data_IF_851944530801
#
_entry.id   IF_851944530801
#
_cell.length_a   1.000
_cell.length_b   1.000
_cell.length_c   1.000
_cell.angle_alpha   90.00
_cell.angle_beta   90.00
_cell.angle_gamma   90.00
#
_symmetry.space_group_name_H-M   'P 1'
#
loop_
_entity.id
_entity.type
_entity.pdbx_description
1 polymer ?
#
# COMPACT_ATOMS: atom_id res chain seq x y z
N UNK A 1 -5.50 -31.26 -10.38
CA UNK A 1 -6.04 -30.00 -11.46
C UNK A 1 -6.71 -29.14 -10.14
N UNK A 2 -6.47 -28.18 -9.60
CA UNK A 2 -7.30 -27.12 -8.81
C UNK A 2 -6.86 -25.97 -9.63
N UNK A 3 -8.46 -25.89 -10.04
CA UNK A 3 -9.05 -24.48 -10.41
C UNK A 3 -8.26 -23.40 -9.56
N UNK A 4 -7.62 -22.02 -10.66
CA UNK A 4 -7.32 -20.96 -10.22
C UNK A 4 -8.45 -20.54 -9.86
N UNK A 5 -9.24 -20.07 -8.83
CA UNK A 5 -10.35 -19.31 -8.05
C UNK A 5 -9.38 -17.49 -8.53
N UNK A 6 -10.51 -17.51 -9.56
CA UNK A 6 -10.64 -15.84 -9.87
C UNK A 6 -10.36 -14.91 -8.51
N UNK A 7 -9.19 -14.07 -7.69
CA UNK A 7 -9.98 -12.73 -6.52
C UNK A 7 -10.82 -12.23 -7.20
N UNK A 8 -12.10 -11.93 -6.53
CA UNK A 8 -12.81 -11.38 -6.42
C UNK A 8 -12.70 -9.76 -6.22
N UNK A 9 -13.15 -8.77 -6.95
CA UNK A 9 -12.21 -7.33 -6.36
C UNK A 9 -13.47 -6.58 -5.63
N UNK A 10 -13.29 -6.16 -4.97
CA UNK A 10 -13.42 -4.89 -3.69
C UNK A 10 -14.47 -3.86 -4.93
N UNK A 11 -16.14 -4.38 -5.27
CA UNK A 11 -16.82 -3.75 -5.47
C UNK A 11 -17.62 -3.15 -4.94
N UNK A 12 -17.56 -2.29 -4.63
CA UNK A 12 -18.47 -1.28 -3.87
C UNK A 12 -20.00 -0.86 -5.40
N UNK A 13 -20.62 -0.22 -4.92
CA UNK A 13 -21.95 0.11 -6.13
C UNK A 13 -21.46 0.95 -7.02
N UNK A 14 -20.39 0.47 -7.68
CA UNK A 14 -20.25 0.78 -9.54
C UNK A 14 -21.01 -0.15 -9.78
N UNK A 15 -22.24 0.96 -10.49
CA UNK A 15 -22.75 0.01 -11.74
C UNK A 15 -21.87 -0.75 -12.39
N UNK A 16 -22.81 -2.67 -12.25
CA UNK A 16 -22.06 -3.34 -12.94
C UNK A 16 -22.48 -2.72 -14.76
N UNK A 17 -20.89 -2.17 -14.77
CA UNK A 17 -20.56 -2.35 -16.34
C UNK A 17 -20.11 -4.00 -16.40
N UNK A 18 -21.08 -4.72 -16.94
CA UNK A 18 -21.04 -6.11 -17.68
C UNK A 18 -20.04 -5.81 -19.00
N UNK A 19 -18.56 -6.21 -18.51
CA UNK A 19 -17.74 -6.00 -19.39
C UNK A 19 -17.62 -7.01 -21.12
N UNK A 20 -18.27 -6.73 -21.46
CA UNK A 20 -18.95 -7.42 -22.71
C UNK A 20 -16.85 -7.66 -23.37
N UNK A 21 -16.45 -7.34 -22.89
CA UNK A 21 -15.12 -7.56 -23.73
C UNK A 21 -13.96 -8.63 -22.89
N UNK A 22 -14.79 -9.18 -21.25
CA UNK A 22 -13.75 -10.02 -21.04
C UNK A 22 -14.65 -11.72 -21.76
N UNK A 23 -15.64 -11.59 -22.22
CA UNK A 23 -16.02 -12.45 -22.76
C UNK A 23 -15.64 -12.52 -24.55
N UNK A 24 -15.16 -11.25 -25.16
CA UNK A 24 -14.49 -11.77 -26.20
C UNK A 24 -12.84 -11.77 -26.13
N UNK A 25 -12.18 -12.11 -25.10
CA UNK A 25 -10.76 -12.65 -24.71
C UNK A 25 -9.91 -11.13 -25.19
N UNK A 26 -10.63 -9.74 -24.71
CA UNK A 26 -9.98 -8.51 -24.80
C UNK A 26 -9.03 -8.78 -23.25
N UNK A 27 -7.96 -8.00 -24.04
CA UNK A 27 -7.04 -7.94 -22.75
C UNK A 27 -7.40 -6.58 -21.55
N UNK A 28 -7.34 -7.01 -20.35
CA UNK A 28 -7.67 -6.00 -19.52
C UNK A 28 -7.25 -4.89 -20.11
N UNK A 29 -8.43 -3.48 -19.83
CA UNK A 29 -7.54 -2.06 -19.88
C UNK A 29 -6.69 -1.73 -19.29
N UNK A 30 -6.02 -0.35 -19.77
CA UNK A 30 -4.69 -0.23 -19.13
C UNK A 30 -5.09 0.59 -17.71
N UNK A 31 -4.11 0.05 -16.81
CA UNK A 31 -4.96 0.21 -15.43
C UNK A 31 -3.83 0.74 -14.50
N UNK A 32 -4.13 1.69 -13.97
CA UNK A 32 -2.76 3.10 -13.43
C UNK A 32 -3.48 2.57 -11.66
N UNK A 33 -2.24 2.10 -11.14
CA UNK A 33 -2.30 2.21 -9.85
C UNK A 33 -2.07 4.08 -9.04
N UNK A 34 -2.91 4.28 -8.34
CA UNK A 34 -3.46 5.49 -7.58
C UNK A 34 -3.15 5.71 -5.94
N UNK A 35 -2.05 5.83 -5.30
CA UNK A 35 -1.88 5.74 -4.00
C UNK A 35 -2.17 7.37 -3.83
N UNK A 36 -3.10 7.66 -2.95
CA UNK A 36 -3.37 9.01 -2.48
C UNK A 36 -3.00 9.10 -0.55
N UNK A 37 -2.04 9.32 -0.47
CA UNK A 37 -0.89 9.36 1.10
C UNK A 37 -1.59 10.76 1.74
N UNK A 38 -1.07 10.65 2.44
CA UNK A 38 -1.20 12.56 3.34
C UNK A 38 -0.36 13.05 2.66
N UNK A 39 0.95 12.74 2.13
CA UNK A 39 2.24 14.13 1.52
C UNK A 39 2.33 14.05 0.72
N UNK A 40 1.27 12.98 -0.66
CA UNK A 40 1.29 13.14 -1.81
C UNK A 40 0.58 11.62 -2.43
N UNK A 41 0.47 12.29 -3.84
CA UNK A 41 -0.25 10.94 -4.88
C UNK A 41 0.81 10.61 -5.65
N UNK A 42 0.87 9.41 -5.72
CA UNK A 42 1.98 8.80 -6.19
C UNK A 42 0.78 7.84 -7.37
N UNK A 43 1.04 7.87 -8.95
CA UNK A 43 0.91 7.38 -9.99
C UNK A 43 1.77 6.38 -10.42
N UNK A 44 1.23 4.71 -10.77
CA UNK A 44 2.30 3.81 -11.23
C UNK A 44 1.37 2.81 -12.89
N UNK A 45 2.26 2.81 -13.57
CA UNK A 45 1.69 2.19 -14.91
C UNK A 45 2.41 1.33 -15.34
N UNK A 46 1.76 -0.14 -14.95
CA UNK A 46 2.44 -0.92 -15.66
C UNK A 46 2.08 -2.21 -16.32
N UNK A 47 2.81 -2.79 -17.53
CA UNK A 47 2.30 -3.56 -18.69
C UNK A 47 3.05 -5.24 -18.53
N UNK A 48 2.40 -6.24 -19.57
CA UNK A 48 2.77 -7.44 -19.43
C UNK A 48 4.36 -7.19 -20.59
N UNK A 49 5.73 -8.00 -20.20
CA UNK A 49 6.38 -7.64 -20.72
C UNK A 49 7.11 -9.34 -21.33
N UNK A 50 6.54 -10.24 -21.07
CA UNK A 50 6.26 -11.71 -21.21
C UNK A 50 5.68 -12.32 -20.19
N UNK A 51 5.87 -13.51 -20.25
CA UNK A 51 4.83 -14.50 -19.42
C UNK A 51 5.89 -14.67 -18.41
N UNK A 52 4.73 -13.43 -17.35
CA UNK A 52 4.87 -13.31 -15.91
C UNK A 52 5.92 -12.56 -15.98
N UNK A 53 6.40 -11.57 -16.87
CA UNK A 53 7.36 -10.31 -16.38
C UNK A 53 6.39 -9.10 -16.57
N UNK A 54 6.69 -8.29 -15.61
CA UNK A 54 5.97 -7.02 -15.47
C UNK A 54 7.29 -6.08 -15.82
N UNK A 55 6.74 -5.30 -16.91
CA UNK A 55 7.57 -3.68 -17.36
C UNK A 55 6.87 -2.11 -16.81
N UNK A 56 7.30 -1.47 -16.19
CA UNK A 56 7.25 -0.43 -15.15
C UNK A 56 7.24 0.57 -16.72
N UNK A 57 6.08 1.11 -17.11
CA UNK A 57 5.53 1.54 -18.33
C UNK A 57 5.75 3.45 -17.92
N UNK A 58 5.19 3.53 -16.52
CA UNK A 58 5.27 5.16 -16.11
C UNK A 58 5.21 4.98 -14.47
N UNK A 59 5.85 6.18 -13.92
CA UNK A 59 5.92 6.31 -12.72
C UNK A 59 5.86 7.70 -12.85
N UNK A 60 5.15 9.03 -11.64
CA UNK A 60 4.90 10.08 -11.08
C UNK A 60 4.73 10.31 -9.86
N UNK A 61 5.15 11.11 -8.90
CA UNK A 61 4.66 11.50 -7.95
C UNK A 61 4.21 13.30 -8.04
N UNK A 62 3.29 14.10 -6.86
CA UNK A 62 3.03 14.94 -6.87
C UNK A 62 2.77 15.26 -5.34
N UNK A 63 3.32 16.29 -4.86
CA UNK A 63 3.10 16.66 -3.32
C UNK A 63 1.77 17.05 -3.65
N UNK A 64 1.43 17.03 -1.91
CA UNK A 64 -0.06 16.85 -1.55
C UNK A 64 0.32 18.60 -0.59
N UNK A 65 -1.18 19.70 -0.73
CA UNK A 65 -0.76 20.07 0.77
C UNK A 65 -1.56 20.15 1.88
N UNK A 66 -0.26 20.46 2.65
CA UNK A 66 -0.71 19.81 3.91
C UNK A 66 -1.99 19.95 4.31
N UNK A 67 -2.42 18.97 5.06
CA UNK A 67 -4.16 18.96 5.50
C UNK A 67 -5.37 18.47 5.02
N UNK A 68 -4.99 18.22 3.00
CA UNK A 68 -5.81 17.84 2.42
C UNK A 68 -6.00 16.81 2.12
N UNK A 69 -5.44 15.80 3.06
CA UNK A 69 -5.67 14.06 3.56
C UNK A 69 -4.98 13.86 5.18
N UNK A 70 -6.01 13.80 5.97
CA UNK A 70 -5.87 13.39 7.67
C UNK A 70 -5.88 12.34 8.14
N UNK A 71 -4.72 11.51 8.64
CA UNK A 71 -5.77 10.40 9.04
C UNK A 71 -5.64 9.43 8.18
N UNK A 72 -5.47 9.49 6.42
CA UNK A 72 -5.57 8.54 5.73
C UNK A 72 -7.48 9.36 5.07
N UNK A 73 -7.93 10.22 5.72
CA UNK A 73 -9.44 10.89 5.16
C UNK A 73 -9.34 11.62 4.46
N UNK A 74 -10.06 11.74 3.12
CA UNK A 74 -10.13 13.41 2.12
C UNK A 74 -10.55 13.98 2.35
N UNK A 75 -9.81 15.45 3.44
CA UNK A 75 -10.09 16.50 4.07
C UNK A 75 -10.75 17.92 3.21
N UNK A 76 -9.78 17.68 1.61
CA UNK A 76 -9.99 18.62 0.73
C UNK A 76 -10.31 17.72 -0.67
N UNK A 77 -11.66 17.38 -1.08
CA UNK A 77 -11.57 16.85 -2.43
C UNK A 77 -10.94 17.59 -3.51
N UNK A 78 -10.73 18.96 -4.08
CA UNK A 78 -10.49 19.86 -4.74
C UNK A 78 -8.80 19.70 -5.05
N UNK A 79 -8.44 19.52 -3.61
CA UNK A 79 -6.88 19.90 -3.85
C UNK A 79 -6.36 18.70 -4.24
N UNK A 80 -6.99 17.46 -3.57
CA UNK A 80 -6.58 15.88 -4.02
C UNK A 80 -6.80 16.29 -5.53
N UNK A 81 -7.86 16.41 -5.40
CA UNK A 81 -8.28 15.82 -7.22
C UNK A 81 -7.50 16.97 -8.32
N UNK A 82 -6.71 18.09 -7.84
CA UNK A 82 -5.96 18.70 -8.82
C UNK A 82 -4.64 18.44 -8.87
N UNK A 83 -3.80 17.50 -7.36
CA UNK A 83 -2.95 16.66 -6.89
C UNK A 83 -2.99 15.60 -8.57
N UNK A 84 -4.03 15.01 -8.19
CA UNK A 84 -4.39 13.85 -9.23
C UNK A 84 -4.25 14.33 -10.74
N UNK A 85 -4.97 14.95 -11.01
CA UNK A 85 -4.86 15.67 -12.33
C UNK A 85 -3.25 15.69 -12.87
N UNK A 86 -2.79 16.75 -11.92
CA UNK A 86 -1.14 16.85 -11.85
C UNK A 86 -0.16 15.78 -11.67
N UNK A 87 -0.17 14.75 -11.43
CA UNK A 87 0.52 13.37 -11.54
C UNK A 87 -0.14 12.10 -12.42
N UNK A 88 -0.99 12.50 -12.85
CA UNK A 88 -1.47 11.96 -14.08
C UNK A 88 -0.94 12.18 -15.23
N UNK A 89 -1.11 14.25 -15.62
CA UNK A 89 -0.26 14.74 -16.42
C UNK A 89 1.18 14.51 -16.57
N UNK A 90 1.75 14.55 -15.91
CA UNK A 90 3.51 14.65 -15.54
C UNK A 90 3.93 13.26 -15.80
N UNK A 91 2.58 12.17 -15.80
CA UNK A 91 3.26 10.67 -16.02
C UNK A 91 2.82 10.70 -17.40
N UNK A 92 2.57 11.47 -17.99
CA UNK A 92 1.99 11.39 -19.57
C UNK A 92 1.49 9.89 -19.97
N UNK A 93 0.82 9.12 -18.93
CA UNK A 93 -0.48 8.03 -19.39
C UNK A 93 -1.46 8.48 -20.00
N UNK A 94 -1.76 7.40 -20.72
CA UNK A 94 -3.09 7.68 -21.53
C UNK A 94 -4.25 6.79 -21.17
N UNK A 95 -3.82 6.23 -19.81
CA UNK A 95 -4.67 5.25 -19.25
C UNK A 95 -5.76 5.57 -18.64
N UNK A 96 -7.30 5.49 -18.34
CA UNK A 96 -7.93 6.45 -17.86
C UNK A 96 -9.26 5.39 -16.57
N UNK A 97 -8.45 4.26 -16.61
CA UNK A 97 -8.98 3.68 -15.48
C UNK A 97 -7.85 3.46 -14.41
N UNK A 98 -8.36 3.63 -12.99
CA UNK A 98 -7.14 3.73 -11.62
C UNK A 98 -8.00 2.42 -11.10
N UNK A 99 -7.04 1.91 -10.20
CA UNK A 99 -6.95 1.35 -8.50
C UNK A 99 -6.46 1.91 -7.56
N UNK A 100 -7.60 2.47 -6.72
CA UNK A 100 -7.24 2.90 -5.70
C UNK A 100 -6.88 2.42 -4.48
N UNK A 101 -5.93 2.96 -3.48
CA UNK A 101 -6.20 2.31 -2.14
C UNK A 101 -7.14 3.06 -0.80
N UNK A 102 -7.59 2.10 -0.25
CA UNK A 102 -8.15 2.73 1.41
C UNK A 102 -7.13 2.28 2.38
N UNK A 103 -6.90 3.01 3.27
CA UNK A 103 -6.23 3.28 3.92
C UNK A 103 -6.48 1.84 5.33
N UNK A 104 -5.51 1.17 5.69
CA UNK A 104 -5.83 -0.06 6.30
C UNK A 104 -7.00 0.33 7.56
N UNK A 105 -6.35 1.39 8.12
CA UNK A 105 -7.75 2.26 9.49
C UNK A 105 -8.92 2.43 8.95
N UNK A 106 -9.28 2.60 8.14
CA UNK A 106 -10.53 2.68 7.58
C UNK A 106 -11.41 1.38 7.08
N UNK A 107 -10.84 -0.16 6.74
CA UNK A 107 -10.99 -0.68 6.44
C UNK A 107 -11.86 -2.07 7.77
N UNK A 108 -12.34 -2.60 7.87
CA UNK A 108 -12.97 -3.39 8.84
C UNK A 108 -12.20 -4.68 7.60
N UNK A 109 -11.74 -5.77 8.01
CA UNK A 109 -10.91 -7.17 7.54
C UNK A 109 -11.45 -7.94 8.27
N UNK A 110 -12.00 -9.36 8.61
CA UNK A 110 -12.68 -10.26 9.10
C UNK A 110 -12.42 -11.75 8.38
N UNK A 111 -12.02 -12.67 8.96
CA UNK A 111 -12.40 -14.02 8.16
C UNK A 111 -13.43 -14.30 9.14
N UNK A 112 -14.32 -15.21 8.69
CA UNK A 112 -15.51 -16.03 9.04
C UNK A 112 -15.03 -17.20 8.41
N UNK A 113 -16.22 -18.09 9.05
CA UNK A 113 -16.39 -19.54 8.57
C UNK A 113 -17.67 -19.80 8.32
N UNK A 114 -17.96 -20.94 6.85
CA UNK A 114 -19.41 -20.57 6.68
C UNK A 114 -19.64 -21.99 5.90
N UNK A 115 -21.01 -22.31 5.97
CA UNK A 115 -21.02 -23.34 5.61
C UNK A 115 -20.85 -23.71 3.97
N UNK A 116 -19.98 -24.46 3.52
CA UNK A 116 -19.66 -25.30 1.90
C UNK A 116 -20.81 -25.63 1.30
N UNK A 117 -20.70 -25.36 -0.34
CA UNK A 117 -21.54 -25.84 -0.66
C UNK A 117 -23.06 -25.11 -1.02
N UNK A 118 -22.96 -23.90 -0.61
CA UNK A 118 -24.20 -23.10 -1.13
C UNK A 118 -23.63 -22.31 -2.35
N UNK A 119 -25.14 -21.55 -2.99
CA UNK A 119 -25.10 -20.95 -4.00
C UNK A 119 -24.50 -19.68 -3.79
N UNK A 120 -23.99 -18.64 -4.80
CA UNK A 120 -23.77 -17.43 -4.43
C UNK A 120 -24.25 -16.24 -4.26
N UNK A 121 -25.52 -16.66 -4.43
CA UNK A 121 -26.86 -15.38 -3.65
C UNK A 121 -26.92 -16.30 -2.09
N UNK A 122 -26.74 -17.31 -2.15
CA UNK A 122 -26.63 -17.86 -0.75
C UNK A 122 -25.89 -17.48 0.29
N UNK A 123 -24.20 -17.73 -0.56
CA UNK A 123 -23.30 -17.32 0.51
C UNK A 123 -23.51 -15.47 0.35
N UNK A 124 -23.59 -14.62 -0.32
CA UNK A 124 -23.90 -13.30 -0.27
C UNK A 124 -24.85 -13.32 1.04
N UNK A 125 -26.08 -13.81 0.96
CA UNK A 125 -26.75 -13.48 2.15
C UNK A 125 -26.42 -13.60 3.54
N UNK A 126 -25.49 -15.16 3.56
CA UNK A 126 -24.74 -15.53 4.62
C UNK A 126 -23.73 -14.79 4.81
N UNK A 127 -23.00 -14.24 3.91
CA UNK A 127 -21.76 -13.24 4.42
C UNK A 127 -22.29 -11.80 4.82
N UNK A 128 -23.52 -11.24 4.74
CA UNK A 128 -24.14 -9.97 4.97
C UNK A 128 -24.83 -10.38 6.23
N UNK A 129 -25.12 -11.25 6.74
CA UNK A 129 -25.90 -11.67 7.73
C UNK A 129 -25.09 -11.89 8.81
N UNK A 130 -23.77 -12.27 8.58
CA UNK A 130 -22.47 -12.41 10.06
C UNK A 130 -21.51 -11.14 10.03
N UNK A 131 -21.81 -10.29 8.89
CA UNK A 131 -20.84 -8.77 8.88
C UNK A 131 -21.30 -8.41 9.77
N UNK A 132 -22.97 -8.28 10.34
CA UNK A 132 -23.50 -7.45 11.11
C UNK A 132 -22.95 -7.27 12.33
N UNK A 133 -22.00 -8.54 12.58
CA UNK A 133 -21.78 -8.84 14.23
C UNK A 133 -20.75 -8.01 14.24
N UNK A 134 -19.85 -7.95 13.19
CA UNK A 134 -18.60 -7.39 13.15
C UNK A 134 -18.54 -5.90 13.13
N UNK A 135 -19.37 -5.36 12.22
CA UNK A 135 -19.37 -4.00 11.72
C UNK A 135 -20.27 -3.37 12.67
N UNK A 136 -19.33 -2.22 13.16
CA UNK A 136 -20.23 -1.73 13.98
C UNK A 136 -21.09 0.04 13.87
N UNK A 137 -21.23 -0.17 12.34
CA UNK A 137 -22.14 0.83 11.41
C UNK A 137 -23.30 -0.28 10.99
N UNK A 138 -24.42 0.48 10.43
CA UNK A 138 -25.59 -0.27 9.79
C UNK A 138 -25.06 -1.08 8.27
N UNK A 139 -25.63 -1.58 7.63
CA UNK A 139 -25.22 -2.41 6.29
C UNK A 139 -25.42 -1.44 5.46
N UNK A 140 -26.14 -0.49 5.76
CA UNK A 140 -26.61 0.54 3.84
C UNK A 140 -25.77 1.65 4.41
N UNK A 141 -24.96 2.01 5.52
CA UNK A 141 -24.03 2.88 4.84
C UNK A 141 -22.52 2.17 5.00
N UNK A 142 -21.91 0.87 4.52
CA UNK A 142 -21.10 0.30 4.21
C UNK A 142 -20.36 -0.19 2.92
N UNK A 143 -19.66 0.29 2.71
CA UNK A 143 -19.22 -0.86 1.08
C UNK A 143 -18.83 -1.99 1.91
N UNK A 144 -19.45 -3.36 1.84
CA UNK A 144 -18.87 -4.56 2.33
C UNK A 144 -18.66 -5.72 0.43
N UNK A 145 -17.59 -6.00 0.72
CA UNK A 145 -16.95 -7.15 0.02
C UNK A 145 -15.99 -8.61 0.93
N UNK A 146 -16.38 -9.54 -0.08
CA UNK A 146 -15.83 -10.46 0.35
C UNK A 146 -15.02 -11.41 -0.70
N UNK A 147 -14.04 -12.91 -0.17
CA UNK A 147 -13.83 -13.24 -1.10
C UNK A 147 -13.25 -15.06 -0.31
N UNK A 148 -13.88 -15.58 -0.98
CA UNK A 148 -14.06 -17.23 -0.46
C UNK A 148 -12.19 -17.63 -0.50
N UNK A 149 -11.09 -17.87 0.64
CA UNK A 149 -10.18 -18.12 0.50
C UNK A 149 -10.00 -19.69 0.57
N UNK A 150 -10.62 -20.60 0.95
CA UNK A 150 -10.83 -22.06 0.59
C UNK A 150 -11.49 -22.37 1.87
N UNK A 151 -11.28 -23.94 1.65
CA UNK A 151 -11.84 -24.63 2.88
C UNK A 151 -11.72 -24.35 4.19
N UNK A 152 -12.24 -24.68 5.11
CA UNK A 152 -12.08 -24.14 6.86
C UNK A 152 -10.92 -25.79 7.11
N UNK A 153 -9.93 -24.89 7.96
CA UNK A 153 -9.31 -25.84 8.00
C UNK A 153 -9.11 -27.47 9.27
N UNK A 154 -10.26 -27.26 10.29
CA UNK A 154 -10.87 -28.18 10.85
C UNK A 154 -12.41 -28.47 10.37
N UNK A 155 -13.12 -28.12 9.23
CA UNK A 155 -14.43 -28.49 8.86
C UNK A 155 -14.08 -28.66 6.97
N UNK A 156 -13.77 -29.72 6.84
CA UNK A 156 -13.85 -29.88 5.37
C UNK A 156 -15.08 -29.47 4.62
N UNK A 157 -16.28 -29.75 5.01
CA UNK A 157 -17.20 -28.81 4.62
C UNK A 157 -17.94 -27.71 4.78
N UNK A 158 -17.14 -26.88 5.53
CA UNK A 158 -17.42 -25.56 5.60
C UNK A 158 -16.03 -24.66 5.10
N UNK A 159 -16.67 -23.75 4.41
CA UNK A 159 -15.38 -22.18 3.38
C UNK A 159 -14.87 -21.13 4.63
N UNK A 160 -13.56 -20.80 4.39
CA UNK A 160 -12.80 -19.68 5.00
C UNK A 160 -13.50 -18.45 4.24
N UNK A 161 -13.94 -17.25 4.55
CA UNK A 161 -14.36 -16.32 3.83
C UNK A 161 -13.16 -15.11 4.55
N UNK A 162 -12.92 -14.10 3.54
CA UNK A 162 -12.40 -13.18 4.01
C UNK A 162 -13.74 -12.00 3.66
N UNK A 163 -13.77 -11.56 4.85
CA UNK A 163 -14.95 -9.70 5.08
C UNK A 163 -13.55 -8.91 4.30
N UNK A 164 -14.61 -7.53 3.98
CA UNK A 164 -13.64 -6.40 3.95
C UNK A 164 -15.16 -5.36 4.10
N UNK A 165 -14.87 -4.17 5.18
CA UNK A 165 -15.65 -3.67 5.08
C UNK A 165 -15.33 -2.14 4.88
N UNK A 166 -16.16 -1.28 4.39
CA UNK A 166 -15.10 0.69 4.66
C UNK A 166 -16.79 1.26 4.85
N UNK A 167 -16.57 2.15 5.46
CA UNK A 167 -17.82 3.48 5.18
C UNK A 167 -18.18 3.68 4.15
N UNK A 168 -19.39 3.94 3.43
CA UNK A 168 -19.46 4.04 2.23
C UNK A 168 -18.74 5.51 1.91
N UNK A 169 -19.00 6.63 2.77
CA UNK A 169 -18.57 8.06 2.50
C UNK A 169 -16.71 7.90 2.17
N UNK A 170 -16.27 7.17 2.93
CA UNK A 170 -14.81 7.07 2.89
C UNK A 170 -14.54 6.39 1.54
N UNK A 171 -15.22 5.94 0.83
CA UNK A 171 -14.87 5.05 -0.58
C UNK A 171 -15.59 6.12 -1.67
N UNK A 172 -16.62 6.88 -1.17
CA UNK A 172 -16.90 7.44 -2.22
C UNK A 172 -16.19 8.87 -2.05
N UNK A 173 -15.83 9.41 -1.18
CA UNK A 173 -14.74 10.56 -1.46
C UNK A 173 -13.48 9.99 -2.55
N UNK A 174 -12.80 8.88 -2.01
CA UNK A 174 -11.55 8.62 -2.88
C UNK A 174 -12.53 8.13 -4.69
N UNK A 175 -13.72 7.89 -4.83
CA UNK A 175 -14.05 8.28 -6.25
C UNK A 175 -14.41 9.50 -6.36
N UNK A 176 -14.57 10.06 -5.86
CA UNK A 176 -15.10 11.46 -6.08
C UNK A 176 -13.47 12.00 -6.71
N UNK A 177 -12.82 12.11 -5.87
CA UNK A 177 -11.38 12.71 -6.24
C UNK A 177 -11.01 11.72 -7.43
N UNK A 178 -11.20 10.59 -8.06
CA UNK A 178 -10.22 10.16 -9.43
C UNK A 178 -11.03 10.59 -10.56
N UNK A 179 -12.91 11.10 -10.03
CA UNK A 179 -13.82 10.98 -10.73
C UNK A 179 -13.59 12.93 -11.61
N UNK A 180 -13.29 13.45 -10.66
CA UNK A 180 -12.89 14.74 -10.11
C UNK A 180 -11.83 15.31 -11.32
N UNK A 181 -10.45 14.56 -11.13
CA UNK A 181 -9.68 14.79 -12.09
C UNK A 181 -9.78 14.13 -13.63
N UNK A 182 -11.35 13.39 -13.66
CA UNK A 182 -11.35 12.80 -15.32
C UNK A 182 -11.27 11.63 -15.50
N UNK A 183 -10.82 10.53 -14.24
CA UNK A 183 -10.18 9.18 -14.43
C UNK A 183 -11.46 8.55 -13.90
N UNK A 184 -11.12 7.22 -14.32
CA UNK A 184 -12.09 6.20 -13.69
C UNK A 184 -12.15 5.09 -13.01
N UNK A 185 -12.46 4.99 -11.72
CA UNK A 185 -12.19 3.91 -11.07
C UNK A 185 -12.90 2.83 -11.31
N UNK A 186 -11.75 1.68 -11.06
CA UNK A 186 -12.60 0.40 -11.59
C UNK A 186 -12.28 -0.32 -10.23
N UNK A 187 -11.01 -0.41 -9.51
CA UNK A 187 -10.99 -1.09 -8.28
C UNK A 187 -10.59 -0.12 -7.26
N UNK A 188 -10.87 -0.78 -5.75
CA UNK A 188 -10.91 -0.23 -4.64
C UNK A 188 -10.38 -1.34 -4.02
N UNK A 189 -8.70 -1.30 -3.29
CA UNK A 189 -8.09 -1.99 -2.74
C UNK A 189 -7.92 -2.04 -1.54
N UNK A 190 -7.14 -2.90 -0.51
CA UNK A 190 -6.64 -2.02 0.52
C UNK A 190 -5.48 -1.72 -0.01
N UNK A 191 -4.57 -0.65 1.07
CA UNK A 191 -3.26 -0.29 0.73
C UNK A 191 -2.00 -1.37 1.53
N UNK A 192 -2.59 -2.18 2.14
CA UNK A 192 -1.73 -3.05 3.03
C UNK A 192 -1.57 -4.04 1.62
N UNK A 193 -3.01 -4.38 1.23
CA UNK A 193 -2.93 -5.75 0.54
C UNK A 193 -2.31 -5.33 -1.04
N UNK A 194 -2.25 -4.20 -1.34
CA UNK A 194 -1.33 -3.93 -2.50
C UNK A 194 0.00 -3.99 -2.39
N UNK A 195 0.63 -3.61 -0.87
CA UNK A 195 1.69 -3.68 -0.70
C UNK A 195 2.44 -4.81 -0.31
N UNK A 196 1.53 -5.51 0.38
CA UNK A 196 1.66 -7.24 0.48
C UNK A 196 1.92 -8.02 -1.42
N UNK A 197 1.40 -7.35 -2.40
CA UNK A 197 0.67 -8.34 -3.42
C UNK A 197 2.66 -7.52 -4.23
N UNK A 198 2.90 -6.50 -3.79
CA UNK A 198 4.51 -5.98 -4.60
C UNK A 198 5.76 -6.53 -3.68
N UNK A 199 4.93 -7.03 -2.44
CA UNK A 199 6.58 -6.95 -1.99
C UNK A 199 6.85 -8.77 -1.72
N UNK A 200 5.28 -9.68 -2.35
CA UNK A 200 5.52 -10.59 -2.25
C UNK A 200 6.43 -11.46 -4.09
N UNK A 201 6.65 -10.09 -4.52
CA UNK A 201 7.50 -10.46 -5.89
C UNK A 201 8.80 -9.97 -5.83
N UNK A 202 9.32 -9.47 -4.63
CA UNK A 202 10.44 -9.05 -4.05
C UNK A 202 10.99 -10.10 -3.29
N UNK A 203 10.45 -10.79 -2.56
CA UNK A 203 10.18 -12.03 -1.92
C UNK A 203 10.45 -12.99 -2.32
N UNK A 204 10.02 -13.36 -3.15
CA UNK A 204 10.17 -14.37 -4.16
C UNK A 204 11.45 -14.62 -4.82
N UNK A 205 12.36 -13.64 -4.89
CA UNK A 205 13.57 -13.31 -5.24
C UNK A 205 14.35 -13.53 -4.54
N UNK A 206 14.14 -13.83 -3.58
CA UNK A 206 14.95 -14.45 -2.09
C UNK A 206 15.70 -16.17 -1.91
N UNK A 207 16.56 -16.42 -1.39
CA UNK A 207 16.87 -17.78 -1.57
C UNK A 207 15.74 -18.59 -1.19
N UNK A 208 15.52 -19.42 -1.92
CA UNK A 208 14.43 -20.83 -2.01
C UNK A 208 13.14 -19.99 -2.03
N UNK A 209 12.73 -18.88 -2.67
CA UNK A 209 11.55 -17.96 -2.85
C UNK A 209 11.35 -17.27 -1.75
N UNK A 210 12.23 -17.19 -0.83
CA UNK A 210 11.57 -16.65 0.35
C UNK A 210 10.85 -17.64 1.75
N UNK A 211 11.31 -19.30 0.88
CA UNK A 211 9.75 -20.22 1.59
C UNK A 211 10.34 -19.94 3.24
N UNK A 212 9.43 -20.05 3.97
CA UNK A 212 9.65 -20.39 5.54
C UNK A 212 10.15 -19.07 6.18
N UNK A 213 10.74 -18.41 5.59
CA UNK A 213 11.38 -16.80 5.93
C UNK A 213 10.06 -15.56 6.40
N UNK A 214 11.08 -15.69 7.82
CA UNK A 214 9.81 -14.78 8.09
C UNK A 214 10.52 -12.85 7.91
N UNK A 215 9.97 -12.02 7.13
CA UNK A 215 10.30 -10.94 6.76
C UNK A 215 9.59 -9.43 7.14
N UNK A 216 9.73 -8.51 7.61
CA UNK A 216 9.49 -7.57 7.94
C UNK A 216 9.16 -6.32 7.29
N UNK A 217 8.38 -6.01 6.99
CA UNK A 217 7.96 -4.64 6.22
C UNK A 217 7.39 -3.26 6.70
N UNK A 218 8.46 -2.34 7.21
CA UNK A 218 8.69 -1.08 7.72
C UNK A 218 8.00 -0.39 6.95
N UNK A 219 6.77 0.48 6.04
CA UNK A 219 6.46 1.54 5.56
C UNK A 219 6.54 2.85 5.92
N UNK A 220 7.51 3.03 6.34
CA UNK A 220 7.48 5.08 7.20
C UNK A 220 7.06 5.98 5.93
N UNK A 221 6.34 6.41 6.31
CA UNK A 221 5.40 7.65 5.92
C UNK A 221 5.94 8.88 6.11
N UNK A 222 4.72 9.55 5.92
CA UNK A 222 5.20 11.21 6.31
C UNK A 222 4.77 11.02 8.09
N UNK A 223 3.50 10.27 8.27
CA UNK A 223 3.35 10.62 9.59
C UNK A 223 3.09 9.39 10.18
N UNK A 224 2.66 8.29 9.41
CA UNK A 224 2.31 7.04 10.48
C UNK A 224 3.78 5.76 9.54
N UNK A 225 4.20 4.95 10.32
CA UNK A 225 4.82 3.79 9.61
C UNK A 225 4.16 2.67 9.88
N UNK A 226 3.30 1.96 9.11
CA UNK A 226 2.86 0.88 8.84
C UNK A 226 3.73 -0.35 8.65
N UNK A 227 3.50 -1.45 9.37
CA UNK A 227 4.21 -2.54 10.08
C UNK A 227 3.84 -3.65 9.75
N UNK A 228 4.03 -5.07 8.88
CA UNK A 228 3.55 -6.34 8.53
C UNK A 228 4.78 -6.85 8.55
N UNK A 229 4.42 -7.79 8.94
CA UNK A 229 5.32 -9.23 9.13
C UNK A 229 4.52 -9.94 8.54
N UNK A 230 5.47 -11.29 7.40
CA UNK A 230 5.34 -11.90 6.99
C UNK A 230 5.89 -13.40 6.95
N UNK A 231 5.47 -14.39 6.49
CA UNK A 231 5.47 -15.80 6.58
C UNK A 231 4.45 -16.58 5.39
N UNK A 232 5.86 -16.45 4.86
CA UNK A 232 5.38 -17.87 2.90
C UNK A 232 4.52 -16.63 2.57
N UNK A 233 4.25 -15.39 2.09
CA UNK A 233 3.21 -13.99 2.05
C UNK A 233 2.54 -14.02 2.86
N UNK A 234 1.74 -14.74 3.78
CA UNK A 234 1.12 -14.02 4.62
C UNK A 234 1.18 -13.69 6.21
N UNK A 235 0.23 -12.34 6.20
CA UNK A 235 1.02 -11.71 7.51
C UNK A 235 0.24 -12.29 8.63
N UNK A 236 1.41 -12.30 9.67
CA UNK A 236 1.38 -12.94 10.71
C UNK A 236 1.15 -11.97 11.97
N UNK A 237 1.06 -10.71 11.55
CA UNK A 237 1.23 -9.22 12.47
C UNK A 237 1.13 -8.31 11.69
N UNK A 238 0.39 -7.34 11.84
CA UNK A 238 0.24 -6.36 11.49
C UNK A 238 -0.07 -4.57 12.21
N UNK A 239 0.70 -3.79 12.52
CA UNK A 239 0.72 -2.63 13.21
C UNK A 239 0.87 -1.23 12.18
N UNK A 240 0.48 0.05 12.68
CA UNK A 240 0.95 1.26 12.66
C UNK A 240 1.35 1.83 14.09
N UNK A 241 2.06 3.05 13.69
CA UNK A 241 2.83 3.62 14.97
C UNK A 241 2.64 5.38 13.97
N UNK A 242 2.48 6.14 14.99
CA UNK A 242 2.83 7.11 14.63
C UNK A 242 3.90 7.64 14.66
N UNK A 243 4.54 7.32 13.71
CA UNK A 243 6.09 7.97 13.23
C UNK A 243 5.99 7.80 11.78
N UNK A 244 7.04 8.88 11.51
CA UNK A 244 6.96 9.35 10.34
C UNK A 244 8.08 10.70 10.21
N UNK A 245 8.06 10.96 8.48
CA UNK A 245 9.42 11.99 8.47
C UNK A 245 9.13 13.06 8.82
N UNK A 246 7.63 13.36 8.98
CA UNK A 246 7.38 14.99 9.66
C UNK A 246 8.10 15.25 10.73
N UNK A 247 7.86 14.46 11.43
CA UNK A 247 8.85 14.59 12.73
C UNK A 247 10.32 15.39 12.24
N UNK A 248 11.15 14.18 11.96
CA UNK A 248 12.55 15.11 10.99
C UNK A 248 11.95 16.27 10.66
N UNK A 249 10.87 16.62 9.82
CA UNK A 249 10.99 18.49 9.10
C UNK A 249 10.18 18.80 10.33
N UNK A 250 9.77 18.65 11.73
CA UNK A 250 8.86 19.59 12.58
C UNK A 250 10.28 20.08 13.49
N UNK A 251 11.24 19.16 13.41
CA UNK A 251 12.51 19.18 14.25
C UNK A 251 13.63 20.30 13.37
N UNK A 252 13.38 20.36 12.13
CA UNK A 252 14.37 21.31 11.69
C UNK A 252 13.78 22.73 11.38
N UNK A 253 11.98 22.81 11.38
CA UNK A 253 11.33 23.97 11.78
C UNK A 253 11.80 24.46 13.14
N UNK A 254 11.82 24.13 13.84
CA UNK A 254 12.65 24.12 15.24
C UNK A 254 13.65 24.84 15.63
N UNK A 255 14.32 24.08 14.76
CA UNK A 255 16.02 24.27 14.83
C UNK A 255 16.25 25.80 13.98
N UNK A 256 15.74 25.72 13.07
CA UNK A 256 15.70 26.89 12.18
C UNK A 256 15.22 28.14 11.95
N UNK A 257 14.05 28.01 12.66
CA UNK A 257 12.64 28.98 12.69
C UNK A 257 11.95 29.02 11.18
N UNK A 258 12.08 28.26 10.45
CA UNK A 258 11.58 27.95 8.97
C UNK A 258 10.51 27.51 9.38
N UNK A 259 9.52 28.18 7.87
CA UNK A 259 8.05 27.33 7.87
C UNK A 259 7.76 25.82 7.33
N UNK A 260 7.37 25.33 7.92
CA UNK A 260 7.12 23.80 7.68
C UNK A 260 7.62 22.99 6.02
N UNK A 261 7.19 24.34 4.94
CA UNK A 261 7.26 24.12 3.60
C UNK A 261 8.46 24.18 3.21
N UNK A 262 9.12 25.10 3.73
CA UNK A 262 10.67 25.58 3.14
C UNK A 262 11.65 24.13 3.90
N UNK A 263 11.44 24.13 5.43
CA UNK A 263 11.79 22.75 5.74
C UNK A 263 11.54 21.98 4.90
N UNK A 264 10.64 21.30 4.77
CA UNK A 264 10.55 20.09 3.89
C UNK A 264 10.79 19.96 2.55
N UNK A 265 11.28 21.49 2.07
CA UNK A 265 11.75 21.45 0.35
C UNK A 265 13.18 21.53 0.72
N UNK A 266 13.47 22.25 1.98
CA UNK A 266 14.93 22.49 2.27
C UNK A 266 15.71 20.65 2.23
N UNK A 267 14.97 19.87 3.16
CA UNK A 267 15.51 18.82 3.42
C UNK A 267 15.62 17.63 2.13
N UNK A 268 14.49 17.69 1.73
CA UNK A 268 14.25 17.22 0.11
C UNK A 268 15.56 17.64 -1.01
N UNK A 269 15.62 18.81 -1.01
CA UNK A 269 16.57 19.55 -1.70
C UNK A 269 18.29 18.91 -1.49
N UNK A 270 18.52 18.63 0.40
CA UNK A 270 19.84 18.45 1.02
C UNK A 270 20.37 19.87 1.06
N UNK A 271 19.68 21.05 0.84
CA UNK A 271 20.02 22.28 1.34
C UNK A 271 19.21 22.75 2.55
N UNK A 272 20.50 22.76 3.44
CA UNK A 272 20.60 22.38 4.92
C UNK A 272 21.32 23.49 5.64
N UNK A 273 21.65 23.77 6.82
CA UNK A 273 22.61 24.31 6.92
C UNK A 273 23.63 23.45 7.97
N UNK A 274 24.68 23.99 8.03
CA UNK A 274 25.68 23.07 8.44
C UNK A 274 25.17 22.97 9.75
N UNK A 275 26.15 21.62 10.48
CA UNK A 275 25.40 21.01 11.45
C UNK A 275 24.50 19.93 11.49
N UNK A 276 23.32 20.36 10.41
CA UNK A 276 22.20 19.43 10.07
C UNK A 276 22.40 18.03 10.57
N UNK A 277 23.62 17.37 10.12
CA UNK A 277 23.68 16.29 10.20
C UNK A 277 23.64 15.39 11.68
N UNK A 278 24.61 16.33 11.99
CA UNK A 278 24.95 15.95 13.76
C UNK A 278 23.68 16.20 14.63
N UNK A 279 23.26 17.30 14.35
CA UNK A 279 22.14 17.91 15.48
C UNK A 279 20.73 17.61 15.57
N UNK A 280 20.67 17.08 14.10
CA UNK A 280 18.96 16.85 13.79
C UNK A 280 19.21 15.62 13.44
N UNK A 281 19.61 15.55 12.12
CA UNK A 281 19.38 13.89 11.12
C UNK A 281 19.99 12.69 12.13
N UNK A 282 20.95 12.91 12.54
CA UNK A 282 21.39 11.58 13.27
C UNK A 282 20.53 11.16 14.78
N UNK A 283 20.29 12.32 15.58
CA UNK A 283 19.20 11.89 16.40
C UNK A 283 17.82 11.44 15.87
N UNK A 284 17.48 11.67 14.96
CA UNK A 284 16.17 11.39 14.27
C UNK A 284 16.44 10.00 13.53
N UNK A 285 17.80 9.67 13.69
CA UNK A 285 17.99 8.24 12.77
C UNK A 285 18.16 7.60 14.01
N UNK A 286 18.74 7.76 15.30
CA UNK A 286 18.61 6.98 16.43
C UNK A 286 17.31 6.61 16.95
N UNK A 287 16.48 7.69 16.53
CA UNK A 287 15.03 7.33 17.13
C UNK A 287 14.26 6.86 16.44
N UNK A 288 14.53 6.81 14.83
CA UNK A 288 13.91 5.82 14.19
C UNK A 288 14.04 4.75 14.19
N UNK A 289 15.32 4.05 14.47
CA UNK A 289 15.91 2.41 14.77
C UNK A 289 15.41 1.88 16.34
N UNK A 290 15.39 2.97 17.11
CA UNK A 290 14.54 2.95 18.30
C UNK A 290 13.24 2.19 18.19
N UNK A 291 12.01 3.26 17.28
CA UNK A 291 10.84 2.61 17.17
C UNK A 291 10.88 1.05 16.41
N UNK A 292 12.11 1.31 15.19
CA UNK A 292 11.94 -0.53 14.68
C UNK A 292 12.14 -1.38 15.78
N UNK A 293 13.08 -0.93 16.35
CA UNK A 293 13.54 -2.12 17.61
C UNK A 293 12.18 -2.18 18.41
N UNK A 294 11.18 -1.34 18.48
CA UNK A 294 10.44 -1.55 19.69
C UNK A 294 9.21 -2.30 18.98
N UNK A 295 9.27 -2.26 17.76
CA UNK A 295 8.21 -2.58 17.14
C UNK A 295 8.52 -4.52 17.31
N UNK A 296 9.85 -5.02 16.87
CA UNK A 296 10.42 -5.93 16.67
C UNK A 296 10.33 -6.60 17.74
N UNK A 297 10.64 -6.14 18.97
CA UNK A 297 10.48 -7.07 20.14
C UNK A 297 8.93 -6.50 20.90
N UNK A 298 7.92 -5.68 19.97
CA UNK A 298 6.35 -6.00 20.40
C UNK A 298 6.66 -6.95 19.89
N UNK A 299 6.60 -7.73 19.00
CA UNK A 299 6.28 -8.97 17.66
C UNK A 299 6.62 -10.20 18.45
N UNK A 300 7.66 -10.22 19.12
CA UNK A 300 8.01 -11.15 19.41
C UNK A 300 7.35 -11.68 21.13
N UNK A 301 7.27 -10.14 21.66
CA UNK A 301 6.21 -10.77 22.51
C UNK A 301 4.75 -11.02 22.82
N UNK A 302 4.42 -10.33 21.40
CA UNK A 302 2.72 -11.05 21.35
C UNK A 302 2.69 -11.85 20.43
N UNK A 303 3.51 -12.47 19.68
CA UNK A 303 3.00 -13.70 18.86
C UNK A 303 4.46 -14.84 19.50
N UNK A 304 3.94 -16.02 18.53
CA UNK A 304 5.12 -17.25 18.63
C UNK A 304 6.67 -17.44 18.66
N UNK A 305 6.65 -16.68 17.51
CA UNK A 305 7.81 -15.70 16.73
C UNK A 305 8.52 -15.48 17.39
N UNK A 306 10.42 -15.77 17.10
CA UNK A 306 11.20 -15.32 17.91
C UNK A 306 12.14 -15.00 16.69
N UNK A 307 11.98 -15.34 15.57
CA UNK A 307 13.02 -14.28 14.45
C UNK A 307 12.10 -13.28 13.74
N UNK A 308 12.92 -12.82 13.24
CA UNK A 308 12.76 -11.87 11.88
C UNK A 308 14.14 -12.17 10.79
N UNK A 309 13.95 -12.67 9.90
CA UNK A 309 15.34 -13.07 8.93
C UNK A 309 15.87 -12.05 8.30
N UNK A 310 14.68 -11.41 7.60
CA UNK A 310 15.08 -10.06 6.62
C UNK A 310 14.10 -8.97 6.89
N UNK A 311 14.77 -7.54 6.87
CA UNK A 311 13.72 -6.11 7.61
C UNK A 311 13.95 -5.58 5.96
N UNK A 312 12.65 -5.21 6.06
CA UNK A 312 12.38 -4.47 4.78
C UNK A 312 12.07 -2.78 4.80
N UNK A 313 12.92 -1.90 4.43
CA UNK A 313 12.27 -0.26 4.63
C UNK A 313 11.80 0.08 3.29
N UNK A 314 10.36 0.98 3.14
CA UNK A 314 9.71 1.41 2.25
C UNK A 314 8.85 2.86 2.67
N UNK A 315 8.72 3.36 2.07
CA UNK A 315 7.93 4.49 2.20
C UNK A 315 9.19 5.74 2.03
N UNK A 316 8.70 6.97 1.22
CA UNK A 316 9.39 8.36 1.76
C UNK A 316 10.84 8.47 2.35
N UNK A 317 10.31 7.78 3.95
CA UNK A 317 11.52 7.95 4.53
C UNK A 317 13.04 6.79 4.46
N UNK A 318 12.10 5.72 3.78
CA UNK A 318 13.51 4.69 3.55
C UNK A 318 14.19 4.91 2.35
N UNK A 319 14.51 5.86 2.13
CA UNK A 319 15.91 6.81 1.14
C UNK A 319 16.97 7.67 1.77
N UNK A 320 16.17 7.71 3.24
CA UNK A 320 16.77 8.70 4.30
C UNK A 320 18.03 8.43 4.65
N UNK A 321 19.80 9.18 4.00
CA UNK A 321 21.18 8.31 4.08
C UNK A 321 21.22 8.02 5.89
N UNK A 322 21.83 7.08 5.94
CA UNK A 322 22.03 6.31 6.99
C UNK A 322 20.95 5.82 7.86
N UNK A 323 19.85 5.39 7.30
CA UNK A 323 18.75 5.06 8.24
C UNK A 323 18.76 3.31 8.05
N UNK A 324 19.24 2.63 6.85
CA UNK A 324 19.12 1.39 6.87
C UNK A 324 20.33 0.85 7.86
N UNK A 325 21.64 1.34 7.98
CA UNK A 325 22.86 1.10 8.12
C UNK A 325 22.15 1.07 9.74
N UNK A 326 21.79 2.56 10.55
CA UNK A 326 21.42 1.79 12.24
C UNK A 326 20.54 1.22 12.13
N UNK A 327 19.03 0.65 11.44
CA UNK A 327 18.27 0.12 11.88
C UNK A 327 18.92 -1.43 11.73
N UNK A 328 19.89 -1.81 10.84
CA UNK A 328 20.41 -3.07 11.05
C UNK A 328 21.35 -3.49 11.92
N UNK A 329 22.45 -2.04 12.52
CA UNK A 329 23.21 -1.93 13.54
C UNK A 329 22.33 -2.17 14.67
N UNK A 330 21.29 -1.97 14.55
CA UNK A 330 20.58 -2.06 16.17
C UNK A 330 19.44 -3.31 16.12
N UNK A 331 18.76 -3.62 15.38
CA UNK A 331 17.85 -4.89 15.07
C UNK A 331 19.20 -5.90 15.36
N UNK A 332 20.27 -5.91 14.55
CA UNK A 332 21.05 -7.49 14.22
C UNK A 332 20.43 -8.13 13.29
N UNK A 333 19.28 -7.29 12.27
CA UNK A 333 18.41 -8.04 11.36
C UNK A 333 19.39 -7.49 9.81
N UNK A 334 19.22 -8.39 8.86
CA UNK A 334 19.80 -7.53 7.47
C UNK A 334 18.30 -7.11 7.24
N UNK A 335 19.24 -5.55 7.16
CA UNK A 335 18.02 -5.03 6.08
C UNK A 335 18.69 -4.58 4.95
N UNK A 336 17.76 -4.13 4.21
CA UNK A 336 17.51 -3.53 3.05
C UNK A 336 16.46 -2.30 2.39
N UNK A 337 16.42 -1.73 1.38
CA UNK A 337 15.32 -0.53 1.29
C UNK A 337 14.75 -1.21 -0.03
N UNK A 338 13.34 -1.46 -0.50
CA UNK A 338 12.67 -2.33 -1.07
C UNK A 338 13.14 -1.50 -2.31
N UNK A 339 12.76 -2.05 -3.44
CA UNK A 339 12.25 -1.62 -4.60
C UNK A 339 11.43 -2.28 -5.03
N UNK A 340 10.14 -1.99 -5.74
CA UNK A 340 8.83 -2.47 -6.23
C UNK A 340 8.91 -3.09 -7.25
N UNK A 341 9.80 -2.21 -8.29
CA UNK A 341 9.80 -2.04 -9.46
C UNK A 341 11.37 -3.50 -9.93
N UNK A 342 12.07 -3.91 -8.84
CA UNK A 342 13.55 -5.24 -8.76
C UNK A 342 12.41 -5.84 -10.38
N UNK A 343 13.41 -6.20 -10.88
CA UNK A 343 13.03 -7.55 -11.66
C UNK A 343 12.24 -6.98 -12.91
N UNK A 344 11.56 -5.92 -12.98
CA UNK A 344 11.00 -5.39 -13.91
C UNK A 344 11.76 -4.66 -15.16
N UNK A 345 11.22 -4.75 -16.07
CA UNK A 345 11.56 -4.21 -17.61
C UNK A 345 11.33 -2.56 -17.22
N UNK A 346 12.12 -1.94 -17.92
CA UNK A 346 11.93 -0.53 -17.66
C UNK A 346 11.46 0.03 -19.20
N UNK A 347 10.64 1.16 -19.24
CA UNK A 347 9.93 1.77 -21.12
C UNK A 347 11.09 2.64 -21.10
N UNK A 348 11.30 3.00 -22.46
CA UNK A 348 12.33 3.60 -22.70
C UNK A 348 12.39 5.08 -22.15
N UNK A 349 10.92 5.83 -21.61
CA UNK A 349 10.58 6.90 -20.93
C UNK A 349 10.67 7.09 -19.32
N UNK A 350 11.27 6.10 -18.88
CA UNK A 350 11.70 5.59 -17.19
C UNK A 350 12.84 6.16 -17.47
N UNK A 351 12.79 7.42 -15.91
CA UNK A 351 14.31 8.35 -15.83
C UNK A 351 14.98 7.45 -14.77
N UNK A 352 15.63 6.57 -15.15
CA UNK A 352 16.41 5.15 -13.98
C UNK A 352 17.06 6.10 -13.06
N UNK A 353 17.92 7.19 -12.94
CA UNK A 353 18.18 8.00 -11.59
C UNK A 353 17.47 8.28 -10.93
N UNK A 354 16.27 8.91 -11.19
CA UNK A 354 14.91 9.22 -10.54
C UNK A 354 14.03 8.29 -9.86
N UNK A 355 14.25 6.95 -10.57
CA UNK A 355 13.40 5.93 -10.01
C UNK A 355 13.91 5.05 -9.04
N UNK A 356 15.71 4.88 -8.96
CA UNK A 356 16.68 4.61 -7.90
C UNK A 356 16.72 4.98 -6.80
N UNK A 357 16.19 6.32 -6.36
CA UNK A 357 15.77 6.81 -5.55
C UNK A 357 14.28 7.17 -4.48
N UNK A 358 13.64 6.90 -5.79
CA UNK A 358 12.11 7.25 -5.65
C UNK A 358 11.21 6.00 -5.00
N UNK A 359 12.15 4.78 -5.67
CA UNK A 359 11.23 3.39 -6.01
C UNK A 359 10.49 2.95 -4.77
N UNK A 360 11.22 3.18 -3.25
CA UNK A 360 10.84 2.72 -2.00
C UNK A 360 9.58 3.58 -1.98
N UNK A 361 9.18 4.53 -2.21
CA UNK A 361 8.30 5.25 -2.04
C UNK A 361 6.59 5.25 -2.65
N UNK A 362 6.88 4.15 -3.88
CA UNK A 362 5.87 3.29 -4.86
C UNK A 362 5.20 2.34 -4.51
N UNK A 363 5.51 1.97 -3.41
CA UNK A 363 5.04 0.17 -3.11
C UNK A 363 3.83 0.06 -2.95
N UNK A 364 2.71 0.69 -2.73
CA UNK A 364 1.44 0.61 -2.92
C UNK A 364 0.90 0.78 -3.80
N UNK A 365 1.28 2.09 -4.94
CA UNK A 365 1.20 2.58 -6.18
C UNK A 365 1.68 1.26 -6.96
N UNK A 366 2.45 0.57 -7.00
CA UNK A 366 2.99 -0.50 -7.23
C UNK A 366 1.87 -1.95 -7.52
N UNK A 367 1.55 -2.32 -6.38
CA UNK A 367 0.52 -3.05 -5.81
C UNK A 367 -0.60 -2.78 -6.33
N UNK A 368 -1.48 -1.55 -6.46
CA UNK A 368 -2.19 -1.45 -6.98
C UNK A 368 -2.46 -1.71 -8.79
N UNK A 369 -1.21 -0.87 -9.10
CA UNK A 369 -1.15 -1.07 -10.50
C UNK A 369 -1.02 -2.86 -10.87
N UNK A 370 -0.89 -3.49 -10.28
CA UNK A 370 -0.85 -5.18 -10.48
C UNK A 370 -2.32 -5.54 -10.51
N UNK A 371 -2.81 -4.94 -10.18
CA UNK A 371 -4.67 -5.52 -9.95
C UNK A 371 -4.91 -5.56 -11.60
N UNK A 372 -4.35 -5.01 -12.86
CA UNK A 372 -4.60 -5.01 -13.83
C UNK A 372 -4.91 -6.59 -14.41
N UNK A 373 -3.88 -7.84 -13.81
CA UNK A 373 -3.13 -9.08 -14.31
C UNK A 373 -4.06 -9.88 -12.94
N UNK A 374 -4.60 -9.64 -12.13
CA UNK A 374 -5.79 -10.12 -11.21
C UNK A 374 -6.42 -11.02 -11.85
#
# INVERSE_FOLDING_TARGET
MVGSHEAQRFRGELPLIFDIGLLLGKKNPPLVGLDISTSGVKLVELSEAGKNELRLERFASEPLPRGAVVDGNIENIEQVSEAVRKVWKKSGTRAKYVALGMPPASVITKKIILPGGTSDEQLEMQVESEASQYIPFALDEVSLDFDVIGPAANSPDDIEVMLAASRKEKVEDRVAVAEAAGLKPLVMDIESYAARAAIDRITAQLPKGGQGQIVALFQIGAQVTHISVLLDGQPIYEREQPFGGNQLTQDIVRAYGMSFDEADTKKKAGDLPEGYENDILNPFLESAALEVTRAIQFFFTSTPYARVDQLFLAGGCAIIPGLVDIVASRTKISTSVVSPFKGMQLASGVREKQLRIEAPAYLVACGLAMRRFD
#
